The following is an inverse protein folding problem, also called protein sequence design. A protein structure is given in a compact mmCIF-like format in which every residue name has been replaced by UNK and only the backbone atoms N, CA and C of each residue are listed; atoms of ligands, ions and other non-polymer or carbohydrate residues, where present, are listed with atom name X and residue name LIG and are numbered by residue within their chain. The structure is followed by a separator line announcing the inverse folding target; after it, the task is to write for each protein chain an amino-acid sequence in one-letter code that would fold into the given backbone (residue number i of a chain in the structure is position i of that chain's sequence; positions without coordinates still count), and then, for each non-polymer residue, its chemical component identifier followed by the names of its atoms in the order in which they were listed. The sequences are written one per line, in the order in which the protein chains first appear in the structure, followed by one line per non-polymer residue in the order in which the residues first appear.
data_IF_116099647688
#
_entry.id   IF_116099647688
#
_cell.length_a   1.000
_cell.length_b   1.000
_cell.length_c   1.000
_cell.angle_alpha   90.00
_cell.angle_beta   90.00
_cell.angle_gamma   90.00
#
_symmetry.space_group_name_H-M   'P 1'
#
loop_
_entity.id
_entity.type
_entity.pdbx_description
1 polymer ?
2 non-polymer ?
3 non-polymer ?
4 water ?
#
# COMPACT_ATOMS: atom_id res chain seq x y z
N UNK A 1 24.40 -8.23 1.83
CA UNK A 1 23.21 -8.60 1.06
C UNK A 1 22.02 -7.72 1.51
N UNK A 2 20.99 -7.65 0.70
CA UNK A 2 19.83 -6.84 1.09
C UNK A 2 19.18 -7.47 2.33
N UNK A 3 18.52 -6.68 3.15
CA UNK A 3 17.83 -7.25 4.30
C UNK A 3 16.40 -7.46 3.84
N UNK A 4 16.02 -8.71 3.63
CA UNK A 4 14.65 -9.03 3.18
C UNK A 4 13.87 -9.66 4.35
N UNK A 5 12.71 -9.07 4.67
CA UNK A 5 11.89 -9.54 5.77
C UNK A 5 10.40 -9.61 5.34
N UNK A 6 9.74 -10.70 5.70
CA UNK A 6 8.32 -10.78 5.47
C UNK A 6 7.62 -11.04 6.82
N UNK A 7 6.72 -10.14 7.21
CA UNK A 7 5.97 -10.32 8.44
C UNK A 7 4.68 -11.08 8.12
N UNK A 8 4.37 -12.09 8.94
CA UNK A 8 3.24 -12.99 8.66
C UNK A 8 2.43 -13.22 9.96
N UNK A 9 1.26 -13.83 9.82
CA UNK A 9 0.61 -14.42 10.98
C UNK A 9 0.13 -15.78 10.56
N UNK A 10 -0.19 -16.61 11.56
CA UNK A 10 -0.81 -17.90 11.29
C UNK A 10 -2.21 -17.75 10.64
N UNK A 11 -2.79 -18.82 10.10
CA UNK A 11 -4.09 -18.76 9.41
C UNK A 11 -4.14 -17.73 8.26
N UNK A 12 -3.11 -17.72 7.41
CA UNK A 12 -3.00 -16.65 6.41
C UNK A 12 -2.46 -17.22 5.12
N UNK A 13 -3.34 -17.67 4.21
CA UNK A 13 -2.83 -18.28 2.98
C UNK A 13 -2.01 -17.24 2.21
N UNK A 14 -2.40 -15.96 2.28
CA UNK A 14 -1.61 -14.96 1.54
C UNK A 14 -0.19 -14.90 2.05
N UNK A 15 0.01 -15.05 3.38
CA UNK A 15 1.36 -15.00 3.90
C UNK A 15 2.20 -16.15 3.34
N UNK A 16 1.64 -17.35 3.36
CA UNK A 16 2.47 -18.53 3.05
C UNK A 16 2.74 -18.59 1.57
N UNK A 17 1.76 -18.19 0.75
CA UNK A 17 2.04 -18.07 -0.69
C UNK A 17 3.19 -17.13 -0.94
N UNK A 18 3.16 -15.99 -0.25
CA UNK A 18 4.22 -15.00 -0.40
C UNK A 18 5.55 -15.55 0.08
N UNK A 19 5.57 -16.20 1.25
CA UNK A 19 6.80 -16.87 1.69
C UNK A 19 7.35 -17.90 0.67
N UNK A 20 6.48 -18.78 0.16
CA UNK A 20 6.92 -19.72 -0.86
C UNK A 20 7.50 -19.03 -2.11
N UNK A 21 6.86 -17.94 -2.54
CA UNK A 21 7.41 -17.18 -3.67
C UNK A 21 8.87 -16.72 -3.37
N UNK A 22 9.07 -16.09 -2.23
CA UNK A 22 10.42 -15.61 -1.86
C UNK A 22 11.41 -16.78 -1.71
N UNK A 23 10.98 -17.90 -1.10
CA UNK A 23 11.80 -19.14 -1.09
C UNK A 23 12.15 -19.62 -2.51
N UNK A 24 11.21 -19.51 -3.45
CA UNK A 24 11.50 -20.03 -4.78
C UNK A 24 12.64 -19.23 -5.45
N UNK A 25 12.92 -18.01 -4.96
CA UNK A 25 13.92 -17.12 -5.57
C UNK A 25 15.33 -17.45 -5.08
N UNK A 26 15.41 -18.23 -4.01
CA UNK A 26 16.69 -18.62 -3.46
C UNK A 26 17.36 -17.53 -2.68
N UNK A 27 16.62 -16.49 -2.32
CA UNK A 27 17.28 -15.39 -1.58
C UNK A 27 17.35 -15.72 -0.10
N UNK A 28 18.28 -15.10 0.59
CA UNK A 28 18.32 -15.17 2.04
C UNK A 28 17.24 -14.19 2.59
N UNK A 29 16.31 -14.69 3.39
CA UNK A 29 15.28 -13.78 4.00
C UNK A 29 14.78 -14.29 5.33
N UNK A 30 14.14 -13.40 6.09
CA UNK A 30 13.56 -13.73 7.39
C UNK A 30 12.03 -13.68 7.30
N UNK A 31 11.37 -14.77 7.72
CA UNK A 31 9.95 -14.79 7.95
C UNK A 31 9.70 -14.53 9.45
N UNK A 32 8.96 -13.46 9.76
CA UNK A 32 8.74 -13.08 11.13
C UNK A 32 7.25 -13.21 11.50
N UNK A 33 6.93 -14.19 12.34
CA UNK A 33 5.57 -14.54 12.66
C UNK A 33 5.16 -13.66 13.85
N UNK A 34 4.19 -12.79 13.64
CA UNK A 34 3.78 -11.86 14.72
C UNK A 34 2.35 -12.12 15.16
N UNK A 35 1.93 -13.38 15.05
CA UNK A 35 0.55 -13.76 15.38
C UNK A 35 0.18 -13.30 16.77
N UNK A 36 1.13 -13.47 17.69
CA UNK A 36 0.91 -13.15 19.10
C UNK A 36 1.83 -12.09 19.63
N UNK A 37 2.57 -11.43 18.74
CA UNK A 37 3.42 -10.36 19.19
C UNK A 37 2.80 -9.01 18.76
N UNK A 38 1.84 -8.51 19.53
CA UNK A 38 1.18 -7.28 19.07
C UNK A 38 2.07 -6.04 19.03
N UNK A 39 3.05 -5.96 19.93
CA UNK A 39 3.96 -4.83 19.90
C UNK A 39 4.86 -4.80 18.64
N UNK A 40 5.41 -5.94 18.26
CA UNK A 40 6.19 -6.05 17.05
C UNK A 40 5.31 -5.64 15.87
N UNK A 41 4.08 -6.10 15.82
CA UNK A 41 3.26 -5.78 14.66
C UNK A 41 2.83 -4.29 14.65
N UNK A 42 2.63 -3.72 15.84
CA UNK A 42 2.43 -2.27 15.97
C UNK A 42 3.62 -1.48 15.41
N UNK A 43 4.86 -1.92 15.62
CA UNK A 43 5.98 -1.16 15.06
C UNK A 43 5.92 -1.23 13.53
N UNK A 44 5.44 -2.37 13.03
CA UNK A 44 5.43 -2.55 11.58
C UNK A 44 4.34 -1.63 10.98
N UNK A 45 3.18 -1.63 11.62
CA UNK A 45 2.03 -0.79 11.19
C UNK A 45 2.38 0.70 11.25
N UNK A 46 3.12 1.14 12.27
CA UNK A 46 3.54 2.54 12.33
C UNK A 46 4.28 2.98 11.08
N UNK A 47 5.14 2.10 10.56
CA UNK A 47 5.85 2.40 9.33
C UNK A 47 4.87 2.42 8.13
N UNK A 48 4.14 1.33 7.89
CA UNK A 48 3.46 1.20 6.60
C UNK A 48 2.03 1.72 6.54
N UNK A 49 1.37 1.87 7.69
CA UNK A 49 -0.04 2.23 7.68
C UNK A 49 -0.98 1.11 7.22
N UNK A 50 -0.51 -0.12 7.10
CA UNK A 50 -1.35 -1.31 6.81
C UNK A 50 -1.53 -2.16 8.05
N UNK A 51 -2.71 -2.73 8.22
CA UNK A 51 -2.94 -3.61 9.36
C UNK A 51 -3.14 -5.06 8.90
N UNK A 52 -2.77 -5.36 7.67
CA UNK A 52 -2.90 -6.71 7.17
C UNK A 52 -1.51 -7.41 7.11
N UNK A 53 -1.52 -8.73 6.91
CA UNK A 53 -0.29 -9.49 6.60
C UNK A 53 -0.59 -10.29 5.33
N UNK A 54 0.48 -10.59 4.51
CA UNK A 54 1.88 -10.31 4.81
C UNK A 54 2.34 -8.86 4.52
N UNK A 55 3.45 -8.44 5.12
CA UNK A 55 4.10 -7.22 4.72
C UNK A 55 5.57 -7.54 4.47
N UNK A 56 6.01 -7.21 3.26
CA UNK A 56 7.34 -7.56 2.77
C UNK A 56 8.19 -6.27 2.64
N UNK A 57 9.41 -6.35 3.13
CA UNK A 57 10.39 -5.24 3.15
C UNK A 57 11.70 -5.67 2.54
N UNK A 58 12.33 -4.76 1.80
CA UNK A 58 13.71 -4.99 1.33
C UNK A 58 14.41 -3.71 1.72
N UNK A 59 15.37 -3.84 2.65
CA UNK A 59 16.02 -2.67 3.23
C UNK A 59 14.95 -1.70 3.75
N UNK A 60 14.97 -0.46 3.34
CA UNK A 60 14.00 0.49 3.91
C UNK A 60 12.60 0.46 3.22
N UNK A 61 12.48 -0.28 2.11
CA UNK A 61 11.28 -0.19 1.29
C UNK A 61 10.25 -1.22 1.62
N UNK A 62 9.00 -0.75 1.74
CA UNK A 62 7.88 -1.62 1.97
C UNK A 62 7.37 -2.00 0.59
N UNK A 63 7.64 -3.23 0.13
CA UNK A 63 7.16 -3.68 -1.20
C UNK A 63 5.63 -3.87 -1.21
N UNK A 64 5.05 -4.22 -0.06
CA UNK A 64 3.61 -4.50 -0.03
C UNK A 64 3.30 -5.92 0.44
N UNK A 65 2.13 -6.42 0.05
CA UNK A 65 1.70 -7.72 0.50
C UNK A 65 1.78 -8.79 -0.59
N UNK A 67 -0.47 -9.78 -3.02
CA UNK A 67 -0.79 -9.26 -4.37
C UNK A 67 0.35 -8.44 -4.96
N UNK A 68 0.87 -7.50 -4.21
CA UNK A 68 1.93 -6.64 -4.76
C UNK A 68 3.19 -7.37 -5.23
N UNK A 69 3.71 -8.29 -4.42
CA UNK A 69 4.93 -8.98 -4.84
C UNK A 69 4.66 -9.93 -6.01
N UNK A 70 3.47 -10.51 -6.06
CA UNK A 70 3.11 -11.30 -7.26
C UNK A 70 3.02 -10.44 -8.50
N UNK A 71 2.38 -9.28 -8.40
CA UNK A 71 2.35 -8.32 -9.52
C UNK A 71 3.77 -7.89 -9.93
N UNK A 72 4.56 -7.47 -8.97
CA UNK A 72 5.94 -7.16 -9.29
C UNK A 72 6.66 -8.33 -9.99
N UNK A 73 6.38 -9.56 -9.56
CA UNK A 73 7.05 -10.71 -10.16
C UNK A 73 6.60 -10.88 -11.64
N UNK A 74 5.30 -10.75 -11.87
CA UNK A 74 4.74 -10.85 -13.23
C UNK A 74 5.37 -9.81 -14.14
N UNK A 75 5.65 -8.63 -13.60
CA UNK A 75 6.35 -7.56 -14.34
C UNK A 75 7.89 -7.71 -14.45
N UNK A 76 8.47 -8.76 -13.86
CA UNK A 76 9.91 -8.92 -13.89
C UNK A 76 10.67 -8.00 -12.96
N UNK A 77 9.95 -7.23 -12.16
CA UNK A 77 10.54 -6.24 -11.25
C UNK A 77 10.97 -6.87 -9.91
N UNK A 78 10.24 -7.91 -9.48
CA UNK A 78 10.51 -8.53 -8.15
C UNK A 78 11.97 -8.98 -8.01
N UNK A 79 12.45 -9.70 -9.01
CA UNK A 79 13.85 -10.15 -9.00
C UNK A 79 14.84 -9.03 -8.77
N UNK A 80 14.56 -7.89 -9.41
CA UNK A 80 15.41 -6.71 -9.26
C UNK A 80 15.38 -6.15 -7.83
N UNK A 81 14.19 -6.05 -7.27
CA UNK A 81 14.10 -5.58 -5.88
C UNK A 81 14.79 -6.52 -4.90
N UNK A 82 14.82 -7.81 -5.21
CA UNK A 82 15.44 -8.77 -4.28
C UNK A 82 16.96 -8.80 -4.44
N UNK A 83 17.47 -7.94 -5.32
CA UNK A 83 18.90 -7.83 -5.53
C UNK A 83 19.46 -9.06 -6.21
N UNK A 84 18.71 -9.61 -7.16
CA UNK A 84 19.19 -10.83 -7.80
C UNK A 84 20.32 -10.44 -8.77
N UNK A 85 20.57 -11.20 -9.82
CA UNK A 85 21.76 -10.89 -10.61
C UNK A 85 21.59 -9.60 -11.49
N UNK A 86 22.68 -8.87 -11.54
CA UNK A 86 22.73 -7.66 -12.26
C UNK A 86 23.40 -8.11 -13.55
N UNK A 87 22.90 -7.62 -14.68
CA UNK A 87 23.58 -7.88 -15.93
C UNK A 87 24.13 -6.62 -16.50
N UNK A 88 25.20 -6.77 -17.28
CA UNK A 88 25.79 -5.65 -18.01
C UNK A 88 26.07 -6.08 -19.43
N UNK A 89 25.59 -5.29 -20.40
CA UNK A 89 25.90 -5.52 -21.80
C UNK A 89 27.02 -4.57 -22.13
N UNK A 90 28.20 -5.17 -22.30
CA UNK A 90 29.40 -4.45 -22.63
C UNK A 90 29.40 -4.32 -24.15
N UNK A 91 29.59 -3.10 -24.63
CA UNK A 91 29.58 -2.78 -26.09
C UNK A 91 30.95 -2.25 -26.51
N UNK A 92 31.56 -2.77 -27.59
CA UNK A 92 32.87 -2.27 -28.03
C UNK A 92 32.77 -0.80 -28.53
N UNK B 1 -15.65 0.47 -11.87
CA UNK B 1 -14.72 0.93 -10.84
C UNK B 1 -14.23 2.37 -11.18
N UNK B 2 -14.26 3.27 -10.19
CA UNK B 2 -13.65 4.60 -10.32
C UNK B 2 -12.14 4.44 -10.05
N UNK B 3 -11.33 5.42 -10.45
CA UNK B 3 -9.89 5.31 -10.19
C UNK B 3 -9.60 6.03 -8.92
N UNK B 4 -9.46 5.26 -7.85
CA UNK B 4 -9.24 5.84 -6.55
C UNK B 4 -7.74 5.70 -6.26
N UNK B 5 -7.11 6.85 -5.95
CA UNK B 5 -5.67 6.90 -5.65
C UNK B 5 -5.41 7.63 -4.33
N UNK B 6 -4.57 7.07 -3.46
CA UNK B 6 -4.18 7.78 -2.27
C UNK B 6 -2.62 7.84 -2.22
N UNK B 7 -2.07 9.03 -2.04
CA UNK B 7 -0.62 9.21 -1.87
C UNK B 7 -0.29 9.21 -0.40
N UNK B 8 0.69 8.41 -0.01
CA UNK B 8 1.06 8.26 1.40
C UNK B 8 2.60 8.34 1.54
N UNK B 9 3.05 8.50 2.78
CA UNK B 9 4.46 8.34 3.17
C UNK B 9 4.46 7.41 4.38
N UNK B 10 5.58 6.76 4.62
CA UNK B 10 5.78 5.88 5.77
C UNK B 10 5.75 6.74 7.05
N UNK B 11 5.46 6.11 8.18
CA UNK B 11 5.32 6.81 9.48
C UNK B 11 4.30 7.95 9.45
N UNK B 12 3.09 7.62 9.04
CA UNK B 12 2.06 8.63 8.80
C UNK B 12 0.74 8.13 9.36
N UNK B 13 0.41 8.47 10.63
CA UNK B 13 -0.83 7.98 11.26
C UNK B 13 -2.10 8.36 10.45
N UNK B 14 -2.09 9.56 9.86
CA UNK B 14 -3.19 10.02 9.02
C UNK B 14 -3.36 9.11 7.79
N UNK B 15 -2.22 8.66 7.24
CA UNK B 15 -2.26 7.80 6.04
C UNK B 15 -2.85 6.45 6.47
N UNK B 16 -2.39 5.95 7.63
CA UNK B 16 -2.94 4.68 8.15
C UNK B 16 -4.46 4.67 8.26
N UNK B 17 -5.01 5.71 8.89
CA UNK B 17 -6.46 5.76 9.15
C UNK B 17 -7.20 5.90 7.84
N UNK B 18 -6.61 6.65 6.90
CA UNK B 18 -7.32 6.85 5.64
C UNK B 18 -7.31 5.55 4.81
N UNK B 19 -6.13 4.91 4.72
CA UNK B 19 -6.06 3.58 4.10
C UNK B 19 -7.02 2.58 4.80
N UNK B 20 -7.06 2.58 6.12
CA UNK B 20 -8.03 1.68 6.83
C UNK B 20 -9.47 2.01 6.44
N UNK B 21 -9.81 3.30 6.35
CA UNK B 21 -11.17 3.65 5.94
C UNK B 21 -11.49 3.14 4.51
N UNK B 22 -10.59 3.39 3.56
CA UNK B 22 -10.85 2.96 2.18
C UNK B 22 -10.99 1.43 2.09
N UNK B 23 -10.10 0.74 2.81
CA UNK B 23 -10.09 -0.72 2.85
C UNK B 23 -11.42 -1.23 3.40
N UNK B 24 -11.92 -0.55 4.44
CA UNK B 24 -13.16 -0.98 5.10
C UNK B 24 -14.37 -0.77 4.20
N UNK B 25 -14.23 0.07 3.17
CA UNK B 25 -15.34 0.34 2.25
C UNK B 25 -15.44 -0.73 1.19
N UNK B 26 -14.45 -1.61 1.11
CA UNK B 26 -14.50 -2.67 0.11
C UNK B 26 -14.41 -2.23 -1.33
N UNK B 27 -13.57 -1.24 -1.61
CA UNK B 27 -13.36 -0.76 -2.96
C UNK B 27 -11.90 -1.09 -3.33
N UNK B 28 -11.60 -1.20 -4.63
CA UNK B 28 -10.20 -1.30 -5.08
C UNK B 28 -9.59 0.10 -5.16
N UNK B 29 -8.31 0.24 -4.82
CA UNK B 29 -7.71 1.56 -4.83
C UNK B 29 -6.20 1.45 -4.96
N UNK B 30 -5.60 2.42 -5.59
CA UNK B 30 -4.16 2.39 -5.72
C UNK B 30 -3.48 3.26 -4.64
N UNK B 31 -2.44 2.76 -4.00
CA UNK B 31 -1.73 3.61 -3.04
C UNK B 31 -0.35 3.86 -3.62
N UNK B 32 0.10 5.11 -3.57
CA UNK B 32 1.41 5.48 -4.09
C UNK B 32 2.22 6.00 -2.92
N UNK B 33 3.27 5.27 -2.58
CA UNK B 33 4.10 5.59 -1.42
C UNK B 33 5.20 6.52 -1.91
N UNK B 34 5.16 7.79 -1.54
CA UNK B 34 6.13 8.78 -2.03
C UNK B 34 7.21 9.16 -0.99
N UNK B 35 7.40 8.31 0.01
CA UNK B 35 8.38 8.57 1.07
C UNK B 35 9.71 9.01 0.47
N UNK B 36 10.13 8.28 -0.56
CA UNK B 36 11.40 8.55 -1.22
C UNK B 36 11.29 8.96 -2.69
N UNK B 37 10.17 9.57 -3.08
CA UNK B 37 9.99 10.02 -4.44
C UNK B 37 9.60 11.50 -4.47
N UNK B 38 10.60 12.37 -4.32
CA UNK B 38 10.37 13.83 -4.26
C UNK B 38 9.66 14.34 -5.47
N UNK B 39 10.09 13.87 -6.64
CA UNK B 39 9.51 14.36 -7.87
C UNK B 39 8.03 14.01 -7.99
N UNK B 40 7.66 12.76 -7.66
CA UNK B 40 6.25 12.39 -7.78
C UNK B 40 5.40 13.23 -6.81
N UNK B 41 5.91 13.41 -5.61
CA UNK B 41 5.15 14.20 -4.64
C UNK B 41 5.10 15.68 -5.07
N UNK B 42 6.18 16.19 -5.64
CA UNK B 42 6.14 17.55 -6.20
C UNK B 42 5.04 17.71 -7.25
N UNK B 43 4.87 16.73 -8.11
CA UNK B 43 3.76 16.82 -9.07
C UNK B 43 2.39 16.78 -8.43
N UNK B 44 2.24 15.99 -7.37
CA UNK B 44 0.97 15.99 -6.63
C UNK B 44 0.68 17.37 -6.00
N UNK B 45 1.68 17.93 -5.34
CA UNK B 45 1.55 19.25 -4.68
C UNK B 45 1.22 20.35 -5.70
N UNK B 46 1.84 20.29 -6.87
CA UNK B 46 1.56 21.27 -7.92
C UNK B 46 0.09 21.26 -8.26
N UNK B 47 -0.57 20.08 -8.17
CA UNK B 47 -2.01 20.01 -8.50
C UNK B 47 -2.92 20.48 -7.42
N UNK B 48 -2.59 20.18 -6.17
CA UNK B 48 -3.53 20.42 -5.07
C UNK B 48 -3.13 21.64 -4.23
N UNK B 49 -1.83 21.96 -4.18
CA UNK B 49 -1.35 23.00 -3.25
C UNK B 49 -1.24 22.54 -1.81
N UNK B 50 -1.50 21.26 -1.55
CA UNK B 50 -1.31 20.74 -0.20
C UNK B 50 0.06 20.11 -0.02
N UNK B 51 0.72 20.33 1.11
CA UNK B 51 2.04 19.73 1.30
C UNK B 51 2.05 18.51 2.22
N UNK B 52 0.87 18.03 2.58
CA UNK B 52 0.78 16.93 3.53
C UNK B 52 0.34 15.62 2.86
N UNK B 53 0.52 14.52 3.59
CA UNK B 53 -0.11 13.26 3.16
C UNK B 53 -1.06 12.84 4.28
N UNK B 54 -2.12 12.07 3.97
CA UNK B 54 -2.37 11.51 2.65
C UNK B 54 -3.14 12.51 1.72
N UNK B 55 -3.09 12.25 0.43
CA UNK B 55 -3.90 13.00 -0.52
C UNK B 55 -4.71 11.98 -1.32
N UNK B 56 -6.02 12.16 -1.34
CA UNK B 56 -6.93 11.16 -1.93
C UNK B 56 -7.61 11.73 -3.17
N UNK B 57 -7.55 11.00 -4.28
CA UNK B 57 -8.18 11.43 -5.53
C UNK B 57 -9.16 10.35 -5.99
N UNK B 58 -10.28 10.77 -6.61
CA UNK B 58 -11.20 9.84 -7.33
C UNK B 58 -11.39 10.38 -8.74
N UNK B 59 -10.87 9.65 -9.71
CA UNK B 59 -10.94 10.10 -11.12
C UNK B 59 -10.47 11.52 -11.28
N UNK B 60 -9.28 11.82 -10.76
CA UNK B 60 -8.79 13.21 -10.82
C UNK B 60 -9.49 14.28 -10.01
N UNK B 61 -10.61 13.97 -9.35
CA UNK B 61 -11.12 14.89 -8.34
C UNK B 61 -10.33 14.73 -7.02
N UNK B 62 -9.85 15.83 -6.45
CA UNK B 62 -9.11 15.75 -5.19
C UNK B 62 -10.09 15.83 -4.04
N UNK B 63 -10.09 14.86 -3.13
CA UNK B 63 -10.99 14.86 -1.98
C UNK B 63 -10.35 15.44 -0.75
N UNK B 64 -9.03 15.65 -0.76
CA UNK B 64 -8.41 16.08 0.49
C UNK B 64 -7.62 14.96 1.18
N UNK B 65 -7.39 15.09 2.49
CA UNK B 65 -6.64 14.12 3.25
C UNK B 65 -7.51 13.29 4.19
N UNK B 67 -8.75 13.80 7.30
CA UNK B 67 -9.82 14.52 8.03
C UNK B 67 -10.93 14.75 7.05
N UNK B 68 -10.56 15.12 5.84
CA UNK B 68 -11.54 15.44 4.81
C UNK B 68 -12.41 14.25 4.40
N UNK B 69 -11.80 13.10 4.11
CA UNK B 69 -12.63 11.94 3.76
C UNK B 69 -13.46 11.38 4.94
N UNK B 70 -12.94 11.49 6.16
CA UNK B 70 -13.74 11.14 7.34
C UNK B 70 -14.90 12.13 7.51
N UNK B 71 -14.68 13.41 7.21
CA UNK B 71 -15.77 14.39 7.16
C UNK B 71 -16.81 14.05 6.12
N UNK B 72 -16.38 13.77 4.88
CA UNK B 72 -17.31 13.27 3.85
C UNK B 72 -18.07 12.02 4.33
N UNK B 73 -17.37 11.08 4.96
CA UNK B 73 -18.04 9.87 5.44
C UNK B 73 -19.16 10.21 6.45
N UNK B 74 -18.85 11.05 7.44
CA UNK B 74 -19.81 11.48 8.46
C UNK B 74 -21.07 12.13 7.87
N UNK B 75 -20.89 12.88 6.79
CA UNK B 75 -21.99 13.48 6.04
C UNK B 75 -22.61 12.49 5.08
N UNK B 76 -22.15 11.25 5.14
CA UNK B 76 -22.63 10.18 4.26
C UNK B 76 -22.44 10.35 2.77
N UNK B 77 -21.55 11.23 2.33
CA UNK B 77 -21.35 11.42 0.89
C UNK B 77 -20.04 10.82 0.36
N UNK B 78 -19.26 10.16 1.24
CA UNK B 78 -18.04 9.52 0.75
C UNK B 78 -18.39 8.37 -0.17
N UNK B 79 -19.38 7.57 0.21
CA UNK B 79 -19.72 6.38 -0.56
C UNK B 79 -20.04 6.71 -2.00
N UNK B 80 -20.79 7.78 -2.16
CA UNK B 80 -21.19 8.24 -3.46
C UNK B 80 -19.95 8.63 -4.30
N UNK B 81 -19.00 9.38 -3.71
CA UNK B 81 -17.81 9.78 -4.43
C UNK B 81 -16.95 8.56 -4.81
N UNK B 82 -16.91 7.56 -3.94
CA UNK B 82 -16.11 6.35 -4.21
C UNK B 82 -16.77 5.42 -5.23
N UNK B 83 -18.05 5.65 -5.48
CA UNK B 83 -18.76 4.98 -6.54
C UNK B 83 -19.41 3.74 -5.99
N UNK B 84 -19.60 3.73 -4.67
CA UNK B 84 -20.17 2.59 -4.01
C UNK B 84 -21.61 2.60 -4.44
N UNK B 85 -22.32 1.49 -4.24
CA UNK B 85 -23.66 1.37 -4.85
C UNK B 85 -24.62 2.50 -4.39
N UNK B 86 -25.23 3.16 -5.36
CA UNK B 86 -26.15 4.23 -5.06
C UNK B 86 -27.57 3.68 -5.17
N UNK B 87 -28.31 3.85 -4.07
CA UNK B 87 -29.65 3.35 -3.93
C UNK B 87 -30.61 4.48 -4.28
N UNK B 88 -31.46 4.31 -5.28
CA UNK B 88 -32.47 5.33 -5.52
C UNK B 88 -33.76 4.69 -5.05
N UNK B 89 -34.36 5.22 -3.99
CA UNK B 89 -35.59 4.65 -3.44
C UNK B 89 -36.79 5.24 -4.22
N UNK B 90 -37.51 4.37 -4.92
CA UNK B 90 -38.72 4.83 -5.63
C UNK B 90 -39.96 4.61 -4.74
N UNK B 91 -40.70 5.68 -4.47
CA UNK B 91 -41.86 5.60 -3.57
C UNK B 91 -43.12 5.35 -4.37
N UNK B 92 -44.17 4.88 -3.70
CA UNK B 92 -45.50 5.00 -4.31
C UNK B 92 -46.15 6.31 -3.99
#
# INVERSE_FOLDING_TARGET
MKNITIYTKNYCPYCKKAVSLLSSKGVDFKEVDVTHDSKAFEDVMAKTGWDTVPQVFVDEEFLGGXDDIHALDRQGILDKKLGLKLEHHHHHH
MKNITIYTKNYCPYCKKAVSLLSSKGVDFKEVDVTHDSKAFEDVMAKTGWDTVPQVFVDEEFLGGXDDIHALDRQGILDKKLGLKLEHHHHHH
#
